data_IF_953566661503
#
_entry.id   IF_953566661503
#
_cell.length_a   1.000
_cell.length_b   1.000
_cell.length_c   1.000
_cell.angle_alpha   90.00
_cell.angle_beta   90.00
_cell.angle_gamma   90.00
#
_symmetry.space_group_name_H-M   'P 1'
#
loop_
_entity.id
_entity.type
_entity.pdbx_description
1 polymer ?
#
# COMPACT_ATOMS: atom_id res chain seq x y z
N UNK A 1 -54.36 21.79 24.13
CA UNK A 1 -52.71 20.89 24.61
C UNK A 1 -53.19 19.43 24.34
N UNK A 2 -52.34 19.35 22.73
CA UNK A 2 -51.82 18.03 22.15
C UNK A 2 -50.41 17.78 22.81
N UNK A 3 -50.49 16.72 22.98
CA UNK A 3 -49.52 15.78 24.04
C UNK A 3 -48.28 15.31 22.69
N UNK A 4 -47.41 15.65 22.53
CA UNK A 4 -46.07 14.99 21.36
C UNK A 4 -45.91 14.07 22.20
N UNK A 5 -46.26 12.57 21.82
CA UNK A 5 -45.62 11.66 22.49
C UNK A 5 -44.27 11.24 21.42
N UNK A 6 -43.26 12.06 22.86
CA UNK A 6 -42.08 11.69 22.88
C UNK A 6 -41.26 10.28 22.40
N UNK A 7 -42.05 9.16 22.50
CA UNK A 7 -41.62 8.18 22.24
C UNK A 7 -41.10 7.50 21.06
N UNK A 8 -40.79 8.11 20.07
CA UNK A 8 -40.53 7.08 18.91
C UNK A 8 -39.30 7.82 18.42
N UNK A 9 -38.72 8.47 19.23
CA UNK A 9 -37.27 8.78 18.59
C UNK A 9 -36.20 7.84 19.65
N UNK A 10 -36.08 7.35 20.57
CA UNK A 10 -35.52 6.17 21.27
C UNK A 10 -35.03 4.78 20.54
N UNK A 11 -35.93 4.57 19.79
CA UNK A 11 -35.38 3.08 18.82
C UNK A 11 -34.26 3.28 17.80
N UNK A 12 -34.35 4.45 17.20
CA UNK A 12 -33.17 4.28 15.78
C UNK A 12 -31.84 4.67 15.56
N UNK A 13 -31.54 5.21 16.69
CA UNK A 13 -30.51 6.03 17.23
C UNK A 13 -29.71 4.34 17.18
N UNK A 14 -29.70 3.46 17.86
CA UNK A 14 -28.51 1.84 17.94
C UNK A 14 -29.00 1.61 16.52
N UNK A 15 -29.64 1.56 15.81
CA UNK A 15 -29.10 1.19 14.62
C UNK A 15 -28.34 1.66 13.53
N UNK A 16 -28.66 3.15 13.44
CA UNK A 16 -27.95 3.99 12.73
C UNK A 16 -26.20 4.08 13.12
N UNK A 17 -26.07 4.14 14.24
CA UNK A 17 -24.42 4.27 14.65
C UNK A 17 -23.68 3.04 14.41
N UNK A 18 -24.44 1.70 14.42
CA UNK A 18 -23.81 0.51 14.16
C UNK A 18 -23.33 0.81 12.96
N UNK A 19 -24.37 1.26 11.92
CA UNK A 19 -24.05 1.07 10.40
C UNK A 19 -22.99 2.19 9.48
N UNK A 20 -23.01 2.99 11.08
CA UNK A 20 -22.19 4.26 10.46
C UNK A 20 -20.45 3.55 10.88
N UNK A 21 -20.26 2.81 12.20
CA UNK A 21 -19.13 2.24 12.15
C UNK A 21 -18.41 1.24 11.30
N UNK A 22 -19.47 0.17 11.08
CA UNK A 22 -19.35 -0.02 9.82
C UNK A 22 -18.75 0.24 8.35
N UNK A 23 -19.32 1.19 7.96
CA UNK A 23 -19.26 2.26 7.44
C UNK A 23 -17.63 2.65 6.81
N UNK A 24 -17.38 3.00 7.99
CA UNK A 24 -16.03 3.76 8.39
C UNK A 24 -14.82 2.11 8.49
N UNK A 25 -15.40 1.08 9.07
CA UNK A 25 -14.05 -0.36 8.94
C UNK A 25 -13.87 -0.39 7.37
N UNK A 26 -14.97 -0.29 6.73
CA UNK A 26 -15.24 -0.43 5.05
C UNK A 26 -14.18 0.23 4.24
N UNK A 27 -14.32 1.26 4.61
CA UNK A 27 -13.15 2.66 4.13
C UNK A 27 -11.76 2.24 4.79
N UNK A 28 -11.41 1.96 5.85
CA UNK A 28 -10.11 1.49 6.31
C UNK A 28 -9.75 0.15 6.01
N UNK A 29 -10.73 -0.83 5.44
CA UNK A 29 -9.84 -1.84 4.46
C UNK A 29 -10.12 -1.17 3.37
N UNK A 30 -10.60 -0.72 2.79
CA UNK A 30 -10.61 -0.26 1.02
C UNK A 30 -8.97 0.43 1.01
N UNK A 31 -9.02 1.34 1.87
CA UNK A 31 -7.59 2.43 1.98
C UNK A 31 -6.20 1.40 2.28
N UNK A 32 -6.83 0.56 3.43
CA UNK A 32 -5.49 -0.63 3.77
C UNK A 32 -5.00 -1.80 2.68
N UNK A 33 -6.32 -1.93 1.76
CA UNK A 33 -5.99 -2.60 0.78
C UNK A 33 -5.40 -2.38 -0.49
N UNK A 34 -5.78 -0.88 -0.62
CA UNK A 34 -5.21 0.09 -1.47
C UNK A 34 -3.52 0.30 -1.14
N UNK A 35 -3.18 0.67 -0.22
CA UNK A 35 -2.05 0.73 0.35
C UNK A 35 -1.13 -0.67 0.23
N UNK A 36 -1.80 -2.14 0.81
CA UNK A 36 -1.31 -3.22 0.92
C UNK A 36 -0.72 -3.68 -0.72
N UNK A 37 -1.50 -3.27 -1.62
CA UNK A 37 -1.19 -3.85 -3.07
C UNK A 37 -0.09 -2.87 -3.94
N UNK A 38 0.23 -1.33 -2.97
CA UNK A 38 0.51 -0.29 -3.99
C UNK A 38 2.30 -0.71 -3.55
N UNK A 39 2.70 -1.06 -1.85
CA UNK A 39 3.44 -1.71 -0.88
C UNK A 39 4.36 -2.69 -1.49
N UNK A 40 3.22 -3.80 -2.13
CA UNK A 40 4.08 -4.81 -2.86
C UNK A 40 4.55 -4.96 -3.83
N UNK A 41 4.22 -3.76 -4.99
CA UNK A 41 4.81 -2.71 -6.03
C UNK A 41 6.04 -2.11 -5.66
N UNK A 42 6.49 -1.35 -4.44
CA UNK A 42 7.51 -0.64 -4.33
C UNK A 42 8.37 -1.60 -3.53
N UNK A 43 8.44 -2.77 -2.68
CA UNK A 43 9.47 -3.95 -2.32
C UNK A 43 9.81 -4.39 -3.55
N UNK A 44 9.44 -4.66 -4.98
CA UNK A 44 10.09 -5.38 -6.20
C UNK A 44 11.23 -4.38 -6.42
N UNK A 45 10.50 -2.51 -7.03
CA UNK A 45 11.09 -1.55 -6.91
C UNK A 45 12.60 -1.08 -6.38
N UNK A 46 12.08 -1.14 -4.83
CA UNK A 46 13.10 -0.75 -4.28
C UNK A 46 14.01 -2.12 -4.35
N UNK A 47 14.11 -3.01 -4.16
CA UNK A 47 15.17 -4.71 -4.66
C UNK A 47 15.65 -3.90 -5.62
N UNK A 48 15.24 -4.03 -6.95
CA UNK A 48 15.90 -3.43 -8.35
C UNK A 48 16.66 -2.83 -8.39
N UNK A 49 16.45 -1.42 -7.70
CA UNK A 49 17.12 -0.34 -7.61
C UNK A 49 18.66 -0.57 -6.78
N UNK A 50 18.12 -1.35 -5.49
CA UNK A 50 19.55 -1.39 -4.61
C UNK A 50 20.45 -2.31 -5.15
N UNK A 51 19.61 -3.10 -5.81
CA UNK A 51 20.58 -4.36 -6.82
C UNK A 51 22.04 -3.74 -7.85
N UNK A 52 20.89 -2.59 -8.50
CA UNK A 52 21.45 -2.15 -9.90
C UNK A 52 22.42 -0.74 -8.72
N UNK A 53 22.07 -0.42 -7.48
CA UNK A 53 23.01 0.47 -7.09
C UNK A 53 24.39 -0.34 -6.56
N UNK A 54 24.47 -1.38 -5.66
CA UNK A 54 25.39 -2.23 -5.46
C UNK A 54 26.33 -2.40 -6.51
N UNK A 55 25.68 -2.85 -7.87
CA UNK A 55 26.46 -3.23 -9.46
C UNK A 55 27.76 -1.95 -9.97
N UNK A 56 26.60 -1.07 -9.83
CA UNK A 56 27.70 0.30 -10.45
C UNK A 56 28.98 0.62 -8.90
N UNK A 57 28.33 0.51 -7.93
CA UNK A 57 29.64 1.27 -7.03
C UNK A 57 30.63 0.34 -7.21
N UNK A 58 30.09 -1.24 -7.52
CA UNK A 58 31.47 -2.01 -7.49
C UNK A 58 32.33 -1.68 -9.12
N UNK A 59 31.55 -1.57 -10.28
CA UNK A 59 31.89 -0.74 -11.03
C UNK A 59 32.95 0.51 -10.83
N UNK A 60 32.44 1.25 -10.20
CA UNK A 60 33.03 2.34 -10.01
C UNK A 60 34.80 2.32 -9.13
N UNK A 61 34.37 0.76 -8.04
CA UNK A 61 35.58 0.53 -7.31
C UNK A 61 36.32 -0.21 -8.20
N UNK A 62 36.29 -0.68 -9.97
CA UNK A 62 36.89 -1.19 -10.73
C UNK A 62 37.03 -2.78 -10.35
N UNK A 63 35.93 -3.58 -9.61
CA UNK A 63 36.24 -4.52 -8.89
C UNK A 63 35.59 -5.31 -10.07
N UNK A 64 34.72 -5.20 -11.05
CA UNK A 64 34.05 -5.80 -12.26
C UNK A 64 34.03 -4.86 -13.37
N UNK A 65 34.28 -5.82 -14.62
CA UNK A 65 34.09 -5.35 -15.80
C UNK A 65 33.39 -4.89 -16.53
N UNK A 66 32.92 -3.54 -17.17
CA UNK A 66 31.70 -3.29 -18.13
C UNK A 66 30.95 -4.40 -18.46
N UNK A 67 31.47 -5.16 -19.26
CA UNK A 67 30.78 -6.49 -19.72
C UNK A 67 29.87 -7.49 -18.56
N UNK A 68 30.45 -7.17 -17.62
CA UNK A 68 30.00 -8.18 -16.36
C UNK A 68 28.82 -7.01 -15.73
N UNK A 69 28.80 -5.79 -15.83
CA UNK A 69 28.00 -5.17 -15.47
C UNK A 69 26.86 -4.90 -16.18
N UNK A 70 27.02 -4.54 -17.70
CA UNK A 70 25.89 -5.05 -18.66
C UNK A 70 25.36 -5.92 -18.76
N UNK A 71 25.90 -7.45 -18.27
CA UNK A 71 25.24 -8.88 -18.74
C UNK A 71 23.98 -8.69 -16.96
N UNK A 72 24.74 -8.46 -15.87
CA UNK A 72 23.94 -8.17 -14.66
C UNK A 72 22.43 -7.52 -14.68
N UNK A 73 23.03 -6.06 -15.12
CA UNK A 73 21.98 -4.99 -15.15
C UNK A 73 20.73 -5.42 -16.41
N UNK A 74 21.27 -6.22 -17.19
CA UNK A 74 20.18 -6.64 -18.03
C UNK A 74 19.44 -7.71 -18.26
N UNK A 75 19.94 -8.91 -16.70
CA UNK A 75 19.42 -10.26 -16.30
C UNK A 75 17.95 -9.14 -15.32
N UNK A 76 18.47 -8.03 -14.44
CA UNK A 76 17.83 -7.50 -13.49
C UNK A 76 16.49 -6.81 -14.50
N UNK A 77 16.80 -6.58 -15.37
CA UNK A 77 15.85 -5.21 -16.53
C UNK A 77 14.53 -6.41 -16.65
N UNK A 78 14.99 -7.45 -17.52
CA UNK A 78 14.48 -8.56 -18.13
C UNK A 78 13.39 -9.14 -17.08
N UNK A 79 13.28 -9.02 -15.94
CA UNK A 79 12.36 -9.84 -15.22
C UNK A 79 10.88 -9.34 -14.87
#
# INVERSE_FOLDING_TARGET
MGRYDGRIIMGGFHMGWIFMIICLILIALAIYFVIRVLNKNNFIKDTEESSLNILKERLAKGEISEEEYLRKAELIRKK
#
